data_IF_137627860766
#
_entry.id   IF_137627860766
#
_cell.length_a   1.000
_cell.length_b   1.000
_cell.length_c   1.000
_cell.angle_alpha   90.00
_cell.angle_beta   90.00
_cell.angle_gamma   90.00
#
_symmetry.space_group_name_H-M   'P 1'
#
loop_
_entity.id
_entity.type
_entity.pdbx_description
1 polymer ?
#
# COMPACT_ATOMS: atom_id res chain seq x y z
N UNK A 1 -4.20 16.87 32.01
CA UNK A 1 -4.53 16.96 30.40
C UNK A 1 -2.92 16.15 29.94
N UNK A 2 -3.09 14.92 29.91
CA UNK A 2 -1.83 13.83 29.58
C UNK A 2 -1.80 14.39 27.76
N UNK A 3 -0.27 15.13 27.42
CA UNK A 3 -0.29 15.23 26.02
C UNK A 3 0.92 13.45 25.65
N UNK A 4 0.20 12.85 24.76
CA UNK A 4 1.04 11.66 24.42
C UNK A 4 1.72 12.33 23.49
N UNK A 5 3.07 12.21 24.01
CA UNK A 5 4.21 12.52 23.45
C UNK A 5 4.75 11.71 22.46
N UNK A 6 5.05 12.02 21.19
CA UNK A 6 5.07 10.92 19.88
C UNK A 6 6.87 10.57 20.23
N UNK A 7 6.49 9.41 20.29
CA UNK A 7 8.39 8.40 20.36
C UNK A 7 9.43 8.92 19.46
N UNK A 8 9.64 9.99 19.72
CA UNK A 8 10.76 10.78 18.09
C UNK A 8 11.40 10.89 18.98
N UNK A 9 12.59 9.70 19.53
CA UNK A 9 14.23 9.73 19.87
C UNK A 9 15.00 11.24 19.43
N UNK A 10 14.84 12.55 19.36
CA UNK A 10 15.69 13.38 18.73
C UNK A 10 16.28 14.20 19.29
N UNK A 11 17.53 13.31 20.64
CA UNK A 11 18.36 13.89 21.28
C UNK A 11 18.97 12.45 21.20
N UNK A 12 19.52 11.84 19.73
CA UNK A 12 20.72 10.61 20.13
C UNK A 12 21.94 11.40 19.34
N UNK A 13 22.90 12.12 20.57
CA UNK A 13 23.80 13.13 20.45
C UNK A 13 25.03 12.36 19.24
N UNK A 14 24.79 10.86 19.03
CA UNK A 14 25.81 10.15 18.26
C UNK A 14 25.92 9.76 16.69
N UNK A 15 25.34 10.67 15.86
CA UNK A 15 25.51 10.36 14.10
C UNK A 15 25.11 11.67 13.71
N UNK A 16 26.42 11.76 12.80
CA UNK A 16 25.91 12.85 11.75
C UNK A 16 25.33 12.11 10.65
N UNK A 17 25.45 11.26 10.46
CA UNK A 17 23.76 10.33 9.52
C UNK A 17 22.83 10.64 9.78
N UNK A 18 22.22 11.65 9.25
CA UNK A 18 20.88 11.81 9.44
C UNK A 18 20.83 10.95 8.01
N UNK A 19 19.95 9.80 8.46
CA UNK A 19 19.15 8.96 6.84
C UNK A 19 18.31 10.35 6.28
N UNK A 20 18.42 10.20 4.78
CA UNK A 20 17.63 10.94 4.01
C UNK A 20 15.89 10.94 4.36
N UNK A 21 15.79 11.84 4.79
CA UNK A 21 13.72 11.42 4.88
C UNK A 21 13.14 10.79 3.31
N UNK A 22 13.36 9.80 3.11
CA UNK A 22 12.40 8.78 2.47
C UNK A 22 11.11 8.95 2.26
N UNK A 23 10.56 9.51 0.80
CA UNK A 23 9.18 10.02 0.90
C UNK A 23 8.74 8.52 0.23
N UNK A 24 7.38 8.39 1.23
CA UNK A 24 7.02 6.84 0.94
C UNK A 24 7.51 5.92 0.27
N UNK A 25 7.94 5.14 1.65
CA UNK A 25 8.34 3.89 1.97
C UNK A 25 7.43 2.61 1.64
N UNK A 26 6.94 2.04 1.29
CA UNK A 26 6.09 0.94 0.88
C UNK A 26 7.26 -0.39 1.07
N UNK A 27 6.86 -1.01 2.35
CA UNK A 27 7.80 -2.42 1.78
C UNK A 27 7.24 -3.72 2.28
N UNK A 28 7.48 -4.95 1.24
CA UNK A 28 6.74 -6.14 1.54
C UNK A 28 7.99 -7.09 2.61
N UNK A 29 8.21 -7.61 3.77
CA UNK A 29 8.80 -8.38 4.02
C UNK A 29 8.20 -10.29 4.05
N UNK A 30 9.69 -10.80 3.87
CA UNK A 30 9.27 -12.39 3.85
C UNK A 30 10.36 -13.50 4.54
N UNK A 31 9.69 -14.33 5.26
CA UNK A 31 10.84 -15.19 5.66
C UNK A 31 11.66 -15.65 4.39
N UNK A 32 13.34 -15.68 4.48
CA UNK A 32 14.19 -15.75 3.68
C UNK A 32 13.64 -17.67 2.82
N UNK A 33 13.02 -18.39 3.47
CA UNK A 33 12.15 -19.65 2.85
C UNK A 33 11.46 -19.63 1.96
N UNK A 34 10.97 -18.36 1.75
CA UNK A 34 9.99 -17.73 0.62
C UNK A 34 10.81 -17.37 -0.52
N UNK A 35 12.15 -16.99 -0.79
CA UNK A 35 13.15 -16.21 -1.40
C UNK A 35 12.77 -16.77 -2.92
N UNK A 36 12.24 -18.25 -2.98
CA UNK A 36 12.20 -18.82 -4.54
C UNK A 36 10.76 -18.42 -4.71
N UNK A 37 9.79 -18.46 -4.07
CA UNK A 37 8.28 -18.38 -4.48
C UNK A 37 7.61 -17.23 -4.52
N UNK A 38 8.85 -16.03 -4.29
CA UNK A 38 8.01 -14.50 -4.37
C UNK A 38 8.96 -13.98 -5.68
N UNK A 39 8.08 -13.34 -6.43
CA UNK A 39 9.02 -12.39 -7.40
C UNK A 39 8.30 -11.39 -7.69
N UNK A 40 9.26 -10.17 -7.22
CA UNK A 40 8.49 -8.95 -7.65
C UNK A 40 7.88 -8.42 -9.11
N UNK A 41 7.18 -7.90 -9.18
CA UNK A 41 5.99 -7.58 -10.44
C UNK A 41 6.90 -5.84 -10.49
N UNK A 42 6.64 -5.79 -12.23
CA UNK A 42 7.76 -4.58 -12.44
C UNK A 42 6.48 -3.51 -12.18
N UNK A 43 5.24 -3.70 -12.70
CA UNK A 43 3.82 -3.22 -12.84
C UNK A 43 3.64 -2.09 -11.37
N UNK A 44 4.65 -1.26 -10.62
CA UNK A 44 4.33 -0.76 -9.30
C UNK A 44 5.31 0.39 -9.17
N UNK A 45 5.02 1.75 -8.15
CA UNK A 45 6.17 2.85 -8.30
C UNK A 45 6.55 2.31 -6.51
N UNK A 46 6.64 3.88 -6.14
CA UNK A 46 7.13 4.11 -4.58
C UNK A 46 6.62 4.09 -3.80
N UNK A 47 5.23 3.83 -3.94
CA UNK A 47 3.64 3.57 -2.93
C UNK A 47 3.35 2.29 -3.72
N UNK A 48 3.14 1.79 -4.53
CA UNK A 48 2.24 0.72 -4.81
C UNK A 48 3.53 -0.54 -5.35
N UNK A 49 3.71 -1.65 -4.65
CA UNK A 49 4.46 -2.55 -4.53
C UNK A 49 3.94 -4.03 -4.87
N UNK A 50 3.98 -4.49 -5.86
CA UNK A 50 3.08 -5.61 -6.33
C UNK A 50 4.45 -6.95 -6.29
N UNK A 51 3.88 -8.15 -5.99
CA UNK A 51 4.78 -9.35 -6.03
C UNK A 51 3.87 -10.62 -6.24
N UNK A 52 4.52 -11.13 -6.83
CA UNK A 52 3.57 -12.90 -7.17
C UNK A 52 4.01 -13.48 -6.22
N UNK A 53 3.73 -14.57 -5.65
CA UNK A 53 3.54 -15.29 -5.03
C UNK A 53 3.16 -16.66 -5.43
N UNK A 54 4.19 -17.74 -5.76
CA UNK A 54 3.88 -19.04 -6.91
C UNK A 54 3.37 -20.06 -5.68
N UNK A 55 2.45 -20.33 -5.76
CA UNK A 55 1.89 -21.76 -5.69
C UNK A 55 0.97 -22.28 -6.58
N UNK A 56 0.07 -22.72 -5.60
CA UNK A 56 -1.00 -24.09 -7.02
C UNK A 56 -1.94 -23.20 -7.33
N UNK A 57 -2.73 -21.86 -7.00
CA UNK A 57 -3.10 -20.89 -7.61
C UNK A 57 -2.17 -19.96 -6.66
N UNK A 58 -1.53 -18.86 -8.08
CA UNK A 58 -0.49 -17.87 -7.93
C UNK A 58 -1.47 -17.08 -7.31
N UNK A 59 -0.57 -16.07 -6.72
CA UNK A 59 -1.08 -15.32 -5.80
C UNK A 59 -0.47 -13.53 -5.80
N UNK A 60 -1.13 -12.57 -6.61
CA UNK A 60 -0.59 -11.20 -6.81
C UNK A 60 -0.99 -10.32 -5.35
N UNK A 61 -0.39 -10.17 -5.27
CA UNK A 61 0.41 -9.84 -3.28
C UNK A 61 0.49 -7.73 -3.71
N UNK A 62 -0.61 -7.10 -3.90
CA UNK A 62 -0.58 -5.50 -3.94
C UNK A 62 -0.40 -4.71 -2.08
N UNK A 63 1.03 -4.07 -2.22
CA UNK A 63 1.11 -3.08 -1.04
C UNK A 63 0.88 -2.02 -1.80
N UNK A 64 -0.15 -1.15 -0.87
CA UNK A 64 -0.09 0.06 -0.80
C UNK A 64 -0.32 1.32 0.33
N UNK A 65 0.57 2.48 -0.59
CA UNK A 65 1.45 3.38 0.93
C UNK A 65 -0.09 4.59 -0.20
N UNK A 66 -1.18 4.88 0.24
CA UNK A 66 -1.91 5.94 -0.87
C UNK A 66 -1.62 7.41 0.29
N UNK A 67 -1.19 8.47 -0.93
CA UNK A 67 -1.41 9.46 -0.60
C UNK A 67 -2.24 10.21 0.32
N UNK A 68 -1.75 10.76 1.58
CA UNK A 68 -2.67 11.63 2.22
C UNK A 68 -2.66 13.36 2.47
N UNK A 69 -3.63 13.77 2.18
CA UNK A 69 -4.07 15.28 2.50
C UNK A 69 -2.76 16.06 2.35
N UNK A 70 -2.05 16.67 1.15
CA UNK A 70 -1.76 17.27 0.53
C UNK A 70 -2.05 18.29 -0.34
N UNK A 71 -1.43 19.45 -1.03
CA UNK A 71 -1.69 20.27 -1.87
C UNK A 71 -2.01 19.79 -3.42
N UNK A 72 -1.22 18.63 -3.76
CA UNK A 72 -1.19 17.77 -4.56
C UNK A 72 -1.64 16.05 -4.49
N UNK A 73 -2.07 15.89 -3.22
CA UNK A 73 -2.54 14.49 -2.92
C UNK A 73 -3.89 13.79 -3.96
N UNK A 74 -4.53 14.72 -4.42
CA UNK A 74 -5.85 13.80 -4.74
C UNK A 74 -5.30 13.30 -6.29
N UNK A 75 -4.14 14.13 -7.07
CA UNK A 75 -3.55 13.81 -8.25
C UNK A 75 -2.77 12.19 -8.39
N UNK A 76 -1.88 12.20 -6.97
CA UNK A 76 -1.15 11.42 -6.82
C UNK A 76 -2.01 10.29 -6.09
N UNK A 77 -3.32 10.53 -5.39
CA UNK A 77 -4.23 9.14 -5.22
C UNK A 77 -4.43 8.69 -5.94
N UNK A 78 -5.00 9.66 -7.16
CA UNK A 78 -5.89 8.81 -7.99
C UNK A 78 -4.43 8.35 -9.36
N UNK A 79 -3.27 8.65 -9.43
CA UNK A 79 -2.33 7.61 -10.21
C UNK A 79 -2.28 6.45 -9.62
N UNK A 80 -2.27 6.59 -7.96
CA UNK A 80 -1.81 5.04 -7.10
C UNK A 80 -3.15 4.34 -7.75
N UNK A 81 -4.02 4.68 -7.22
CA UNK A 81 -5.58 3.96 -7.96
C UNK A 81 -5.14 3.47 -8.92
N UNK A 82 -5.18 4.25 -10.54
CA UNK A 82 -5.28 3.71 -11.60
C UNK A 82 -3.72 2.73 -12.29
N UNK A 83 -2.55 2.88 -11.17
CA UNK A 83 -2.03 1.74 -11.04
C UNK A 83 -2.29 0.26 -10.34
N UNK A 84 -2.79 0.68 -9.40
CA UNK A 84 -3.83 -0.56 -9.23
C UNK A 84 -4.94 -1.32 -9.58
N UNK A 85 -5.38 -0.55 -10.25
CA UNK A 85 -6.49 -0.93 -10.87
C UNK A 85 -5.56 -2.14 -12.54
N UNK A 86 -4.91 -1.06 -12.96
CA UNK A 86 -3.90 -1.74 -14.25
C UNK A 86 -3.75 -3.13 -13.29
N UNK A 87 -2.55 -3.17 -12.58
CA UNK A 87 -1.99 -4.41 -11.99
C UNK A 87 -3.57 -5.85 -12.03
N UNK A 88 -4.39 -5.39 -11.46
CA UNK A 88 -5.62 -5.59 -10.78
C UNK A 88 -6.02 -6.71 -12.64
N UNK A 89 -6.00 -5.72 -13.18
CA UNK A 89 -7.04 -5.86 -14.90
C UNK A 89 -5.90 -7.08 -15.21
N UNK A 90 -4.35 -6.60 -15.26
CA UNK A 90 -3.70 -7.83 -16.04
C UNK A 90 -4.00 -8.93 -15.26
N UNK A 91 -3.78 -9.40 -13.52
CA UNK A 91 -3.54 -10.40 -13.17
C UNK A 91 -4.96 -11.26 -12.62
N UNK A 92 -5.77 -10.35 -12.66
CA UNK A 92 -7.21 -10.74 -12.29
C UNK A 92 -7.50 -12.25 -12.61
N UNK A 93 -7.24 -12.95 -14.24
CA UNK A 93 -7.65 -14.00 -14.17
C UNK A 93 -7.01 -15.04 -14.27
N UNK A 94 -5.41 -14.95 -13.38
CA UNK A 94 -4.82 -15.97 -13.47
C UNK A 94 -4.15 -15.94 -12.21
N UNK A 95 -4.02 -15.03 -11.03
CA UNK A 95 -4.05 -14.75 -9.96
C UNK A 95 -5.02 -14.59 -8.93
N UNK A 96 -4.47 -15.32 -7.72
CA UNK A 96 -5.78 -14.47 -6.53
C UNK A 96 -5.32 -13.19 -6.68
N UNK A 97 -6.19 -12.44 -6.58
CA UNK A 97 -5.53 -10.82 -5.78
C UNK A 97 -5.70 -10.53 -4.65
N UNK A 98 -4.61 -10.15 -3.71
CA UNK A 98 -4.53 -9.70 -2.64
C UNK A 98 -4.26 -8.14 -2.41
N UNK A 99 -5.19 -7.34 -2.00
CA UNK A 99 -4.41 -5.76 -1.67
C UNK A 99 -4.38 -5.54 -0.34
N UNK A 100 -3.36 -4.79 -0.09
CA UNK A 100 -3.23 -4.61 1.67
C UNK A 100 -2.20 -3.36 1.81
N UNK A 101 -2.10 -2.61 2.62
CA UNK A 101 -1.58 -1.59 3.09
C UNK A 101 -2.71 -0.92 3.32
N UNK A 102 -2.08 0.47 3.46
CA UNK A 102 -2.90 2.01 3.87
C UNK A 102 -3.20 2.30 3.04
N UNK A 103 -4.44 2.37 2.56
CA UNK A 103 -4.90 3.15 1.54
C UNK A 103 -5.89 4.23 1.87
N UNK A 104 -5.76 5.17 2.87
CA UNK A 104 -6.10 6.32 3.02
C UNK A 104 -8.03 6.60 3.30
N UNK A 105 -8.57 5.76 2.42
CA UNK A 105 -10.07 6.11 2.26
C UNK A 105 -10.46 5.41 3.37
N UNK A 106 -11.80 6.26 3.48
CA UNK A 106 -13.05 5.65 4.40
C UNK A 106 -13.84 4.57 3.54
N UNK A 107 -14.66 3.52 4.23
CA UNK A 107 -15.92 2.92 3.42
C UNK A 107 -16.95 3.65 4.07
N UNK A 108 -16.71 4.14 5.45
CA UNK A 108 -18.06 4.80 6.06
C UNK A 108 -18.47 6.06 5.58
N UNK A 109 -19.69 6.26 5.54
CA UNK A 109 -20.58 7.79 4.84
C UNK A 109 -20.66 8.75 5.32
N UNK A 110 -20.86 8.59 6.90
CA UNK A 110 -20.92 9.48 7.78
C UNK A 110 -19.78 10.88 7.71
N UNK A 111 -18.27 10.14 7.15
CA UNK A 111 -17.48 11.87 6.87
C UNK A 111 -16.90 11.09 5.34
N UNK A 112 -17.37 11.57 4.41
CA UNK A 112 -17.32 11.17 3.05
C UNK A 112 -15.56 11.73 2.27
N UNK A 113 -14.58 11.03 2.37
CA UNK A 113 -13.59 11.75 1.69
C UNK A 113 -14.19 11.37 0.12
N UNK A 114 -13.81 12.95 -0.50
CA UNK A 114 -13.27 12.57 -2.33
C UNK A 114 -13.04 11.02 -2.49
N UNK A 115 -12.29 10.85 -1.75
CA UNK A 115 -11.44 9.58 -2.15
C UNK A 115 -12.42 7.97 -1.56
N UNK A 116 -13.55 8.39 -1.30
CA UNK A 116 -14.01 7.01 -1.31
C UNK A 116 -14.82 6.35 -1.91
N UNK A 117 -15.49 7.38 -3.09
CA UNK A 117 -15.71 6.38 -4.11
C UNK A 117 -15.41 5.30 -5.05
N UNK A 118 -13.88 5.92 -5.10
CA UNK A 118 -12.84 4.69 -6.06
C UNK A 118 -12.27 3.83 -5.12
N UNK A 119 -12.26 4.20 -3.69
CA UNK A 119 -12.02 3.08 -2.94
C UNK A 119 -12.50 2.12 -2.63
N UNK A 120 -14.13 2.04 -2.75
CA UNK A 120 -15.27 1.36 -2.83
C UNK A 120 -15.25 0.33 -4.08
N UNK A 121 -14.82 1.32 -4.95
CA UNK A 121 -14.74 0.51 -6.56
C UNK A 121 -13.60 -1.11 -6.03
N UNK A 122 -13.02 -0.56 -5.79
CA UNK A 122 -11.58 -1.54 -5.49
C UNK A 122 -12.03 -2.66 -4.95
N UNK A 123 -12.42 -1.98 -3.32
CA UNK A 123 -12.99 -2.96 -2.40
C UNK A 123 -13.46 -4.26 -2.46
N UNK A 124 -14.66 -4.07 -3.84
CA UNK A 124 -16.23 -4.75 -4.21
C UNK A 124 -15.41 -5.62 -5.05
N UNK A 125 -14.05 -5.33 -5.98
CA UNK A 125 -13.57 -6.28 -7.05
C UNK A 125 -12.42 -7.20 -6.60
N UNK A 126 -11.90 -6.70 -5.55
CA UNK A 126 -10.73 -7.44 -4.93
C UNK A 126 -11.50 -8.35 -3.27
N UNK A 127 -13.03 -8.58 -3.21
CA UNK A 127 -13.38 -9.46 -2.10
C UNK A 127 -12.02 -9.76 -0.76
N UNK A 128 -11.96 -8.53 -0.61
CA UNK A 128 -10.58 -8.48 0.75
C UNK A 128 -11.69 -9.12 2.04
N UNK A 129 -10.98 -9.97 2.55
CA UNK A 129 -11.47 -10.45 3.97
C UNK A 129 -10.39 -9.24 4.87
N UNK A 130 -10.77 -8.61 5.18
CA UNK A 130 -10.28 -7.44 6.06
C UNK A 130 -9.49 -8.86 7.39
N UNK A 131 -8.05 -8.78 7.33
CA UNK A 131 -7.15 -8.92 8.75
C UNK A 131 -7.00 -7.80 9.35
N UNK A 132 -8.14 -7.20 10.58
CA UNK A 132 -7.86 -6.16 11.15
C UNK A 132 -6.97 -6.69 12.47
#
# INVERSE_FOLDING_TARGET
MEDHTRCSDTNDPLDSFKLPKGKGGVSILWPSKWSSKIKKLKDGNERVIAVNITSTNDICLINAYMPTHTTNSQHEYMECLDIISDIIQKYENTHKIVLAGDLNGTLQTSRANKHDKNTKTIYWRCKLNYWC
#
